data_IF_343094481234
#
_entry.id   IF_343094481234
#
_cell.length_a   1.000
_cell.length_b   1.000
_cell.length_c   1.000
_cell.angle_alpha   90.00
_cell.angle_beta   90.00
_cell.angle_gamma   90.00
#
_symmetry.space_group_name_H-M   'P 1'
#
loop_
_entity.id
_entity.type
_entity.pdbx_description
1 polymer ?
#
# COMPACT_ATOMS: atom_id res chain seq x y z
N UNK A 1 -13.23 3.07 14.95
CA UNK A 1 -11.59 2.98 14.58
C UNK A 1 -11.17 3.85 13.55
N UNK A 2 -11.80 4.35 12.90
CA UNK A 2 -11.52 5.63 12.11
C UNK A 2 -11.79 6.87 13.37
N UNK A 3 -12.76 6.97 14.41
CA UNK A 3 -12.59 8.70 15.28
C UNK A 3 -10.91 8.31 15.53
N UNK A 4 -10.83 7.47 16.29
CA UNK A 4 -9.75 7.28 17.38
C UNK A 4 -8.29 7.51 16.73
N UNK A 5 -8.15 7.07 15.14
CA UNK A 5 -6.84 7.10 14.33
C UNK A 5 -6.93 8.69 13.98
N UNK A 6 -8.36 9.39 13.76
CA UNK A 6 -7.96 10.97 13.37
C UNK A 6 -7.82 11.50 14.65
N UNK A 7 -8.50 11.60 16.15
CA UNK A 7 -8.36 11.92 17.31
C UNK A 7 -6.92 11.77 17.71
N UNK A 8 -6.21 10.72 17.36
CA UNK A 8 -4.90 10.07 17.58
C UNK A 8 -3.93 10.86 16.42
N UNK A 9 -4.22 11.15 15.32
CA UNK A 9 -3.59 11.85 14.30
C UNK A 9 -3.81 13.65 15.18
N UNK A 10 -4.74 14.32 15.42
CA UNK A 10 -4.92 15.37 15.85
C UNK A 10 -4.01 15.43 17.28
N UNK A 11 -4.22 14.53 17.76
CA UNK A 11 -2.92 14.72 19.35
C UNK A 11 -1.43 14.55 19.05
N UNK A 12 -1.04 13.92 18.37
CA UNK A 12 0.40 13.76 17.83
C UNK A 12 0.60 14.74 16.87
N UNK A 13 0.45 15.45 16.04
CA UNK A 13 0.37 16.35 15.01
C UNK A 13 0.65 17.35 16.37
N UNK A 14 -0.40 17.82 16.82
CA UNK A 14 0.15 19.10 18.29
C UNK A 14 1.60 18.66 19.28
N UNK A 15 1.77 17.60 19.12
CA UNK A 15 3.28 17.42 19.69
C UNK A 15 4.14 17.31 18.97
N UNK A 16 3.82 17.76 17.82
CA UNK A 16 5.14 17.23 16.72
C UNK A 16 5.83 16.05 16.92
N UNK A 17 4.83 15.14 17.03
CA UNK A 17 5.28 13.36 17.15
C UNK A 17 5.03 12.60 15.47
N UNK A 18 6.73 12.84 14.99
CA UNK A 18 6.21 12.51 13.64
C UNK A 18 6.28 10.98 13.53
N UNK A 19 7.11 10.64 13.87
CA UNK A 19 7.00 9.11 14.07
C UNK A 19 5.90 8.26 13.84
N UNK A 20 4.89 9.23 14.99
CA UNK A 20 3.66 8.79 15.40
C UNK A 20 2.68 8.97 14.23
N UNK A 21 2.85 10.35 13.76
CA UNK A 21 1.79 10.86 13.00
C UNK A 21 2.00 9.47 11.41
N UNK A 22 2.66 9.43 10.90
CA UNK A 22 3.14 8.60 9.74
C UNK A 22 2.83 7.14 10.53
N UNK A 23 2.80 6.76 11.51
CA UNK A 23 2.05 5.07 11.98
C UNK A 23 0.74 5.19 11.81
N UNK A 24 -0.17 6.58 12.26
CA UNK A 24 -1.35 6.80 12.22
C UNK A 24 -2.10 6.90 11.07
N UNK A 25 -1.16 7.71 10.04
CA UNK A 25 -1.45 8.08 8.50
C UNK A 25 -1.54 6.34 7.68
N UNK A 26 -0.16 5.78 7.99
CA UNK A 26 -0.59 3.95 6.99
C UNK A 26 -1.36 3.22 7.91
N UNK A 27 -2.32 3.80 8.96
CA UNK A 27 -3.12 2.71 9.61
C UNK A 27 -4.36 3.50 9.37
N UNK A 28 -4.65 4.86 8.96
CA UNK A 28 -6.20 5.40 7.93
C UNK A 28 -6.24 5.10 6.65
N UNK A 29 -4.46 4.68 6.29
CA UNK A 29 -4.40 4.03 5.31
C UNK A 29 -5.10 2.91 4.58
N UNK A 30 -4.59 1.75 5.67
CA UNK A 30 -5.08 0.47 5.39
C UNK A 30 -6.86 0.36 5.85
N UNK A 31 -6.89 1.02 6.63
CA UNK A 31 -8.71 1.39 7.24
C UNK A 31 -9.29 1.62 6.09
N UNK A 32 -8.96 2.50 4.87
CA UNK A 32 -9.90 2.94 3.99
C UNK A 32 -9.72 2.23 3.25
N UNK A 33 -8.43 1.09 2.54
CA UNK A 33 -8.24 0.30 2.50
C UNK A 33 -9.20 -1.13 1.95
N UNK A 34 -9.48 -1.36 3.35
CA UNK A 34 -10.40 -2.51 3.90
C UNK A 34 -12.12 -1.77 3.67
N UNK A 35 -12.21 -0.87 3.60
CA UNK A 35 -13.37 -0.03 3.27
C UNK A 35 -13.77 -0.01 1.44
N UNK A 36 -12.90 -0.22 0.96
CA UNK A 36 -12.90 -0.31 -0.56
C UNK A 36 -12.52 1.28 -1.07
N UNK A 37 -12.76 2.10 0.21
CA UNK A 37 -12.18 3.56 -0.14
C UNK A 37 -10.93 3.92 -0.57
N UNK A 38 -10.56 3.19 -2.16
CA UNK A 38 -9.34 3.16 -2.52
C UNK A 38 -8.80 5.03 -2.91
N UNK A 39 -9.57 5.96 -3.30
CA UNK A 39 -8.72 7.52 -3.70
C UNK A 39 -8.08 7.87 -1.86
N UNK A 40 -8.98 7.33 -1.15
CA UNK A 40 -8.95 7.95 0.30
C UNK A 40 -7.54 7.15 1.21
N UNK A 41 -7.64 5.74 0.94
CA UNK A 41 -6.30 5.36 1.18
C UNK A 41 -5.16 5.54 0.37
N UNK A 42 -4.80 5.76 -0.84
CA UNK A 42 -3.62 5.86 -1.64
C UNK A 42 -3.32 7.49 -1.04
N UNK A 43 -4.12 8.50 -0.72
CA UNK A 43 -4.00 10.17 -0.48
C UNK A 43 -3.41 10.03 1.18
N UNK A 44 -4.10 9.01 2.21
CA UNK A 44 -3.03 8.94 3.42
C UNK A 44 -1.40 7.87 3.23
N UNK A 45 -1.93 6.70 2.84
CA UNK A 45 -0.55 6.35 2.24
C UNK A 45 0.76 6.60 1.26
N UNK A 46 0.38 7.46 0.44
CA UNK A 46 0.85 8.25 -0.41
C UNK A 46 2.13 9.31 0.41
N UNK A 47 1.27 10.68 1.48
CA UNK A 47 1.79 10.94 2.34
C UNK A 47 2.95 9.64 3.40
N UNK A 48 2.73 8.88 3.70
CA UNK A 48 3.71 8.14 4.37
C UNK A 48 4.90 7.37 3.23
N UNK A 49 4.75 7.22 2.46
CA UNK A 49 5.53 6.76 1.04
C UNK A 49 6.72 7.56 1.30
N UNK A 50 6.33 9.13 0.93
CA UNK A 50 7.51 10.41 0.77
C UNK A 50 7.83 10.28 1.60
N UNK A 51 7.78 9.81 2.73
CA UNK A 51 8.74 10.10 3.85
C UNK A 51 9.34 8.86 4.30
N UNK A 52 8.38 7.27 4.19
CA UNK A 52 9.01 6.21 4.76
C UNK A 52 8.76 5.48 3.05
N UNK A 53 9.19 4.93 3.10
CA UNK A 53 9.55 3.98 1.63
C UNK A 53 9.46 2.68 2.03
N UNK A 54 8.75 2.34 2.92
CA UNK A 54 8.45 0.84 3.77
C UNK A 54 7.41 0.11 3.28
N UNK A 55 8.05 -1.06 3.04
CA UNK A 55 7.68 -1.97 1.79
C UNK A 55 6.11 -2.08 2.27
N UNK A 56 5.60 -2.16 3.23
CA UNK A 56 3.95 -2.36 3.46
C UNK A 56 3.10 -0.95 3.06
N UNK A 57 3.75 -0.19 3.20
CA UNK A 57 2.77 0.91 2.19
C UNK A 57 2.95 0.98 0.49
N UNK A 58 4.11 0.51 0.06
CA UNK A 58 4.55 0.35 -1.01
C UNK A 58 3.44 -0.65 -1.64
N UNK A 59 3.34 -1.47 -1.12
CA UNK A 59 2.70 -2.73 -1.54
C UNK A 59 1.14 -2.42 -1.31
N UNK A 60 0.50 -1.50 -0.40
CA UNK A 60 -1.07 -1.06 0.01
C UNK A 60 -1.11 0.08 -1.25
N UNK A 61 -0.06 0.82 -1.71
CA UNK A 61 -0.28 1.98 -3.08
C UNK A 61 -0.57 1.07 -4.44
N UNK A 62 0.27 0.18 -4.63
CA UNK A 62 0.46 -0.52 -6.19
C UNK A 62 -0.77 -1.56 -6.02
N UNK A 63 -1.69 -2.45 -4.52
CA UNK A 63 -2.93 -2.58 -4.39
C UNK A 63 -3.94 -1.81 -4.40
N UNK A 64 -4.07 -0.62 -3.90
CA UNK A 64 -5.07 0.30 -4.18
C UNK A 64 -5.26 1.01 -5.59
N UNK A 65 -3.75 1.74 -6.04
CA UNK A 65 -3.83 1.95 -7.66
C UNK A 65 -4.64 0.72 -8.71
N UNK A 66 -4.06 -0.58 -8.35
CA UNK A 66 -4.90 -1.95 -8.82
C UNK A 66 -6.18 -1.58 -9.28
N UNK A 67 -7.06 -1.56 -8.11
CA UNK A 67 -8.55 -1.30 -7.84
C UNK A 67 -9.08 -0.64 -8.50
N UNK A 68 -8.50 0.88 -8.71
CA UNK A 68 -8.95 1.74 -9.55
C UNK A 68 -8.28 1.85 -11.19
N UNK A 69 -8.07 0.45 -11.74
CA UNK A 69 -7.09 0.20 -13.09
C UNK A 69 -6.13 1.46 -13.41
N UNK A 70 -5.28 2.07 -12.34
CA UNK A 70 -4.08 2.69 -12.63
C UNK A 70 -2.90 1.97 -13.27
N UNK A 71 -2.93 0.89 -14.20
CA UNK A 71 -1.91 -0.15 -14.08
C UNK A 71 -0.72 0.48 -14.60
N UNK A 72 -0.22 1.59 -14.97
CA UNK A 72 1.17 2.27 -14.83
C UNK A 72 1.73 2.50 -13.88
N UNK A 73 1.16 3.30 -12.95
CA UNK A 73 1.29 3.51 -11.44
C UNK A 73 1.40 1.66 -10.37
N UNK A 74 0.58 1.02 -10.80
CA UNK A 74 1.08 -0.33 -10.48
C UNK A 74 2.26 -0.85 -10.70
N UNK A 75 2.39 -1.15 -11.93
CA UNK A 75 3.97 -1.66 -12.56
C UNK A 75 5.07 -0.85 -11.97
N UNK A 76 4.54 0.62 -11.58
CA UNK A 76 6.13 1.68 -10.96
C UNK A 76 6.05 1.11 -9.47
N UNK A 77 4.98 1.02 -8.62
CA UNK A 77 5.29 0.60 -7.64
C UNK A 77 5.88 -1.04 -7.00
N UNK A 78 5.28 -1.98 -8.21
CA UNK A 78 5.88 -2.74 -8.06
C UNK A 78 7.40 -3.27 -8.61
N UNK A 79 7.70 -2.77 -9.34
CA UNK A 79 9.49 -2.66 -9.79
C UNK A 79 10.24 -2.22 -8.87
N UNK A 80 9.68 -0.72 -7.65
CA UNK A 80 10.28 -0.65 -6.74
C UNK A 80 10.12 -1.65 -5.52
N UNK A 81 8.99 -2.25 -5.37
CA UNK A 81 9.19 -3.09 -3.86
C UNK A 81 10.24 -4.27 -4.41
N UNK A 82 9.44 -4.73 -5.78
CA UNK A 82 10.86 -6.11 -5.58
C UNK A 82 12.14 -6.04 -5.76
N UNK A 83 12.76 -4.67 -5.61
CA UNK A 83 14.22 -4.53 -5.67
C UNK A 83 15.10 -4.97 -3.99
N UNK A 84 13.71 -4.61 -2.98
CA UNK A 84 14.30 -4.79 -1.85
C UNK A 84 13.33 -5.58 -0.99
N UNK A 85 12.40 -6.17 -1.47
CA UNK A 85 11.39 -7.12 -0.72
C UNK A 85 11.82 -8.77 0.27
N UNK A 86 11.42 -8.48 1.41
CA UNK A 86 11.61 -9.41 1.73
C UNK A 86 10.60 -10.75 1.01
N UNK A 87 10.67 -12.17 1.37
CA UNK A 87 9.87 -13.37 0.53
C UNK A 87 8.45 -13.20 0.53
N UNK A 88 8.12 -12.61 1.50
CA UNK A 88 6.55 -12.42 1.66
C UNK A 88 5.98 -11.31 0.74
N UNK A 89 6.80 -10.32 0.59
CA UNK A 89 6.19 -9.38 -0.41
C UNK A 89 6.86 -9.83 -1.58
N UNK A 90 7.64 -10.46 -1.78
CA UNK A 90 8.12 -11.05 -3.11
C UNK A 90 6.70 -11.42 -3.83
N UNK A 91 6.37 -12.59 -3.01
CA UNK A 91 4.79 -13.02 -3.45
C UNK A 91 4.13 -11.94 -3.69
N UNK A 92 3.38 -11.06 -2.66
CA UNK A 92 2.51 -10.35 -3.19
C UNK A 92 2.26 -9.49 -4.41
N UNK A 93 3.96 -8.97 -4.56
CA UNK A 93 3.93 -8.21 -5.60
C UNK A 93 4.09 -9.20 -7.07
N UNK A 94 4.50 -10.19 -7.36
CA UNK A 94 4.34 -10.92 -7.71
C UNK A 94 3.61 -11.61 -8.17
N UNK A 95 2.38 -11.70 -7.49
CA UNK A 95 0.73 -11.73 -8.12
C UNK A 95 0.19 -10.57 -8.30
N UNK A 96 0.42 -9.56 -7.75
CA UNK A 96 -0.15 -8.49 -8.05
C UNK A 96 0.15 -8.46 -9.93
N UNK A 97 1.45 -8.26 -10.02
CA UNK A 97 2.19 -8.01 -11.46
C UNK A 97 1.88 -8.82 -12.36
N UNK A 98 1.55 -10.07 -12.22
CA UNK A 98 0.74 -11.14 -13.00
C UNK A 98 -0.82 -10.73 -13.08
N UNK A 99 -1.80 -10.45 -11.78
CA UNK A 99 -2.73 -9.62 -12.66
C UNK A 99 -2.61 -8.48 -13.30
N UNK A 100 -1.84 -7.51 -12.67
CA UNK A 100 -1.75 -6.02 -13.98
C UNK A 100 -1.24 -6.12 -15.31
N UNK A 101 -0.46 -7.67 -15.81
CA UNK A 101 -0.24 -8.28 -16.88
C UNK A 101 -1.11 -8.88 -17.63
N UNK A 102 -2.00 -9.09 -16.76
CA UNK A 102 -3.21 -9.95 -17.52
C UNK A 102 -3.11 -11.38 -17.56
N UNK A 103 -1.79 -12.21 -16.70
CA UNK A 103 -1.74 -13.62 -17.73
C UNK A 103 -2.61 -14.24 -17.23
N UNK A 104 -2.39 -15.65 -17.91
CA UNK A 104 -4.04 -16.48 -17.92
C UNK A 104 -3.32 -16.83 -16.44
N UNK A 105 -4.45 -17.20 -15.94
CA UNK A 105 -4.56 -18.15 -14.65
C UNK A 105 -3.71 -19.25 -14.03
N UNK A 106 -3.66 -20.07 -15.07
CA UNK A 106 -3.01 -21.28 -15.10
C UNK A 106 -1.32 -20.88 -15.10
N UNK A 107 -0.88 -19.62 -15.46
CA UNK A 107 0.70 -19.09 -14.70
C UNK A 107 0.53 -18.64 -13.52
N UNK A 108 -0.10 -18.15 -12.79
CA UNK A 108 -0.33 -18.18 -11.53
C UNK A 108 -0.07 -18.74 -10.09
N UNK A 109 -0.69 -20.16 -10.81
CA UNK A 109 -0.23 -21.39 -9.71
C UNK A 109 0.65 -21.82 -9.64
N UNK A 110 1.72 -21.59 -10.65
CA UNK A 110 3.24 -21.77 -11.02
C UNK A 110 4.20 -21.31 -10.13
N UNK A 111 3.65 -19.53 -9.50
CA UNK A 111 4.24 -18.69 -8.38
C UNK A 111 4.27 -19.02 -7.49
N UNK A 112 2.99 -20.00 -6.95
CA UNK A 112 2.86 -19.75 -5.74
C UNK A 112 3.11 -21.49 -4.74
N UNK A 113 4.07 -21.99 -5.85
CA UNK A 113 4.82 -23.36 -5.66
C UNK A 113 5.78 -23.27 -5.18
#
# INVERSE_FOLDING_TARGET
>A
AEEYLISALDTFTKADEHASILKVRHNLGLLYADQDLSELAIRYLSEVFREDHHIKTNYLLAREHFRLSHYEEVRDYIEKGLQSCDKEYYYHFSILKALNEKWPVESLDLMIS
#
